data_IF_080028922252
#
_entry.id   IF_080028922252
#
_cell.length_a   1.000
_cell.length_b   1.000
_cell.length_c   1.000
_cell.angle_alpha   90.00
_cell.angle_beta   90.00
_cell.angle_gamma   90.00
#
_symmetry.space_group_name_H-M   'P 1'
#
loop_
_entity.id
_entity.type
_entity.pdbx_description
1 polymer ?
#
# COMPACT_ATOMS: atom_id res chain seq x y z
N UNK A 1 -6.57 -6.19 18.01
CA UNK A 1 -5.45 -6.32 18.46
C UNK A 1 -4.33 -5.03 17.81
N UNK A 2 -3.96 -4.00 18.87
CA UNK A 2 -2.90 -3.19 18.89
C UNK A 2 -2.01 -3.21 17.99
N UNK A 3 -1.56 -2.84 16.82
CA UNK A 3 0.10 -2.57 16.28
C UNK A 3 0.95 -2.26 17.49
N UNK A 4 0.96 -3.16 18.15
CA UNK A 4 2.74 -2.83 19.23
C UNK A 4 3.85 -2.47 18.23
N UNK A 5 3.58 -1.26 18.14
CA UNK A 5 4.83 -0.95 17.54
C UNK A 5 5.85 -0.20 18.05
N UNK A 6 6.12 -0.56 19.57
CA UNK A 6 7.04 -0.48 20.49
C UNK A 6 6.77 -0.73 21.98
N UNK A 7 7.65 -1.20 22.97
CA UNK A 7 7.03 -2.09 23.94
C UNK A 7 7.17 -0.55 24.87
N UNK A 8 7.57 0.31 25.02
CA UNK A 8 7.24 1.32 25.84
C UNK A 8 5.35 1.95 25.42
N UNK A 9 4.91 2.12 26.70
CA UNK A 9 3.47 2.49 26.69
C UNK A 9 3.27 3.58 25.77
N UNK A 10 1.99 3.29 25.38
CA UNK A 10 1.94 4.67 24.49
C UNK A 10 1.78 5.81 24.93
N UNK A 11 0.85 6.16 26.18
CA UNK A 11 1.21 7.82 26.72
C UNK A 11 2.60 7.79 27.40
N UNK A 12 4.08 7.46 27.36
CA UNK A 12 4.74 7.49 27.48
C UNK A 12 6.10 7.87 26.18
N UNK A 13 5.43 7.05 24.79
CA UNK A 13 5.93 7.45 23.47
C UNK A 13 5.34 8.58 23.55
N UNK A 14 3.60 9.33 23.51
CA UNK A 14 3.32 10.23 23.33
C UNK A 14 4.52 11.71 23.77
N UNK A 15 4.60 11.41 24.98
CA UNK A 15 5.55 11.97 26.42
C UNK A 15 7.05 12.72 25.44
N UNK A 16 7.34 11.95 24.87
CA UNK A 16 8.91 11.67 24.15
C UNK A 16 8.08 12.34 23.07
N UNK A 17 7.76 11.89 21.79
CA UNK A 17 7.22 12.53 20.49
C UNK A 17 6.89 14.13 20.34
N UNK A 18 6.19 14.36 21.31
CA UNK A 18 5.52 15.70 21.62
C UNK A 18 6.75 16.83 22.02
N UNK A 19 8.23 16.42 22.78
CA UNK A 19 8.85 17.37 23.10
C UNK A 19 10.20 17.21 21.78
N UNK A 20 9.95 16.45 20.86
CA UNK A 20 10.40 16.46 19.60
C UNK A 20 10.42 17.30 18.70
N UNK A 21 11.40 18.72 19.02
CA UNK A 21 11.32 20.16 17.80
C UNK A 21 11.35 19.85 16.14
N UNK A 22 11.73 19.26 15.89
CA UNK A 22 12.27 18.72 14.40
C UNK A 22 10.87 18.33 13.90
N UNK A 23 10.40 16.88 14.63
CA UNK A 23 9.01 16.35 14.36
C UNK A 23 7.93 17.28 14.42
N UNK A 24 7.51 17.45 15.23
CA UNK A 24 6.55 19.08 15.68
C UNK A 24 6.38 19.85 14.39
N UNK A 25 7.59 20.15 14.06
CA UNK A 25 7.58 21.22 12.85
C UNK A 25 7.66 20.77 11.56
N UNK A 26 8.18 19.29 11.11
CA UNK A 26 8.05 18.35 10.46
C UNK A 26 6.15 18.11 10.09
N UNK A 27 5.84 17.69 10.97
CA UNK A 27 4.22 17.61 11.31
C UNK A 27 3.51 18.59 10.60
N UNK A 28 3.79 19.81 11.66
CA UNK A 28 3.13 21.41 11.45
C UNK A 28 3.28 21.73 9.58
N UNK A 29 4.21 21.78 9.77
CA UNK A 29 4.47 22.50 7.93
C UNK A 29 3.75 21.55 7.06
N UNK A 30 3.96 19.92 7.09
CA UNK A 30 3.23 18.82 6.19
C UNK A 30 1.56 19.15 6.33
N UNK A 31 0.97 19.61 7.89
CA UNK A 31 -0.44 19.33 7.76
C UNK A 31 -1.36 20.73 6.69
N UNK A 32 -0.40 22.24 7.20
CA UNK A 32 -0.40 23.14 6.97
C UNK A 32 -0.99 22.99 5.06
N UNK A 33 0.88 22.66 4.44
CA UNK A 33 0.44 22.10 2.79
C UNK A 33 -0.91 21.39 2.41
N UNK A 34 -0.51 20.33 3.20
CA UNK A 34 -1.44 19.45 2.95
C UNK A 34 -2.96 19.86 2.41
N UNK A 35 -3.72 20.19 4.05
CA UNK A 35 -4.79 21.80 4.37
C UNK A 35 -5.14 22.51 3.30
N UNK A 36 -4.23 23.14 3.05
CA UNK A 36 -4.31 24.54 1.92
C UNK A 36 -4.43 23.93 0.56
N UNK A 37 -3.53 22.70 0.00
CA UNK A 37 -3.57 22.41 -1.24
C UNK A 37 -5.17 21.50 -1.51
N UNK A 38 -5.87 20.69 -0.33
CA UNK A 38 -7.00 19.93 -0.32
C UNK A 38 -8.23 21.09 -0.10
N UNK A 39 -7.57 22.29 0.38
CA UNK A 39 -9.21 23.30 0.07
C UNK A 39 -8.65 23.79 -1.45
N UNK A 40 -8.07 24.26 -1.72
CA UNK A 40 -7.88 24.63 -3.61
C UNK A 40 -8.28 23.32 -4.14
N UNK A 41 -8.02 21.85 -3.78
CA UNK A 41 -8.55 20.80 -5.22
C UNK A 41 -10.15 20.92 -4.46
N UNK A 42 -10.72 21.17 -3.20
CA UNK A 42 -12.30 21.22 -3.06
C UNK A 42 -12.62 22.39 -3.81
N UNK A 43 -12.04 23.49 -3.86
CA UNK A 43 -12.77 25.02 -4.51
C UNK A 43 -12.95 24.67 -6.22
N UNK A 44 -11.57 24.02 -6.28
CA UNK A 44 -11.49 23.93 -7.87
C UNK A 44 -12.78 22.53 -8.23
N UNK A 45 -13.19 21.85 -7.51
CA UNK A 45 -13.93 20.59 -8.06
C UNK A 45 -15.46 20.46 -8.22
N UNK A 46 -15.65 21.65 -7.30
CA UNK A 46 -16.52 22.60 -6.80
C UNK A 46 -17.72 21.43 -6.64
N UNK A 47 -19.12 21.64 -6.22
CA UNK A 47 -20.43 21.16 -5.34
C UNK A 47 -19.75 19.95 -4.82
N UNK A 48 -18.82 19.76 -3.77
CA UNK A 48 -17.53 18.52 -2.79
C UNK A 48 -18.37 18.05 -2.04
N UNK A 49 -19.39 18.62 -1.23
CA UNK A 49 -20.97 18.15 -0.97
C UNK A 49 -21.27 16.78 -1.36
N UNK A 50 -21.69 17.08 -2.82
CA UNK A 50 -22.43 16.24 -3.72
C UNK A 50 -21.84 14.85 -4.25
N UNK A 51 -20.58 15.43 -4.28
CA UNK A 51 -19.35 14.27 -4.73
C UNK A 51 -19.13 13.40 -3.89
N UNK A 52 -19.34 13.88 -2.40
CA UNK A 52 -18.91 13.11 -1.20
C UNK A 52 -19.92 12.32 -0.71
N UNK A 53 -21.61 12.75 -1.10
CA UNK A 53 -22.84 12.06 -0.44
C UNK A 53 -22.86 10.87 -1.77
N UNK A 54 -22.35 11.15 -3.32
CA UNK A 54 -22.24 10.22 -3.69
C UNK A 54 -21.46 9.19 -3.55
N UNK A 55 -20.04 9.12 -3.36
CA UNK A 55 -19.02 8.27 -2.75
C UNK A 55 -19.46 7.63 -1.34
N UNK A 56 -20.20 8.52 -0.20
CA UNK A 56 -20.67 7.93 0.59
C UNK A 56 -22.03 6.42 -0.13
N UNK A 57 -22.69 7.01 -0.54
CA UNK A 57 -23.98 6.05 -1.54
C UNK A 57 -23.17 4.78 -2.10
N UNK A 58 -22.29 4.84 -2.78
CA UNK A 58 -21.43 3.47 -3.07
C UNK A 58 -20.73 3.35 -1.77
N UNK A 59 -20.53 3.53 -1.13
CA UNK A 59 -19.81 2.83 0.15
C UNK A 59 -20.82 2.18 0.91
N UNK A 60 -21.89 2.55 1.08
CA UNK A 60 -22.99 1.54 1.84
C UNK A 60 -23.81 0.82 1.04
N UNK A 61 -24.26 1.12 -0.52
CA UNK A 61 -24.52 0.44 -0.86
C UNK A 61 -23.69 -1.07 -1.37
N UNK A 62 -22.40 -0.88 -1.45
CA UNK A 62 -21.50 -1.78 -1.21
C UNK A 62 -21.34 -3.05 0.03
N UNK A 63 -21.73 -1.81 0.98
CA UNK A 63 -21.75 -2.69 2.39
C UNK A 63 -22.82 -3.48 2.74
N UNK A 64 -23.74 -2.76 2.11
CA UNK A 64 -25.43 -3.50 2.41
C UNK A 64 -25.45 -4.83 1.19
N UNK A 65 -24.88 -5.13 0.50
CA UNK A 65 -24.74 -6.12 -0.29
C UNK A 65 -23.09 -6.63 -0.46
N UNK A 66 -22.88 -6.35 0.62
CA UNK A 66 -21.16 -7.11 0.89
C UNK A 66 -20.95 -8.77 -0.07
N UNK A 67 -21.76 -9.44 0.40
CA UNK A 67 -21.39 -10.84 0.10
C UNK A 67 -22.05 -10.97 -1.37
N UNK A 68 -22.85 -10.78 -1.79
CA UNK A 68 -23.24 -10.44 -3.46
C UNK A 68 -21.50 -9.76 -3.63
N UNK A 69 -21.27 -9.01 -3.61
CA UNK A 69 -19.89 -8.38 -4.29
C UNK A 69 -19.13 -8.93 -4.53
N UNK A 70 -18.63 -9.54 -2.85
CA UNK A 70 -17.59 -10.75 -2.87
C UNK A 70 -17.62 -11.53 -3.52
N UNK A 71 -18.83 -11.83 -3.70
CA UNK A 71 -19.05 -12.90 -4.94
C UNK A 71 -18.76 -13.00 -6.15
N UNK A 72 -19.30 -12.06 -6.44
CA UNK A 72 -19.21 -11.66 -7.96
C UNK A 72 -17.56 -10.95 -8.42
N UNK A 73 -16.67 -10.72 -7.44
CA UNK A 73 -15.78 -9.90 -7.67
C UNK A 73 -14.80 -11.63 -7.49
N UNK A 74 -14.90 -12.63 -6.87
CA UNK A 74 -14.47 -13.84 -6.95
C UNK A 74 -14.26 -14.79 -7.63
N UNK A 75 -15.72 -14.52 -8.66
CA UNK A 75 -15.87 -15.71 -9.75
C UNK A 75 -15.59 -14.70 -10.55
N UNK A 76 -15.68 -13.33 -10.80
CA UNK A 76 -14.40 -12.51 -11.91
C UNK A 76 -12.83 -13.04 -11.71
N UNK A 77 -12.87 -13.12 -10.86
CA UNK A 77 -11.45 -12.70 -10.68
C UNK A 77 -10.48 -14.05 -11.30
N UNK A 78 -11.55 -15.44 -10.49
CA UNK A 78 -10.86 -17.01 -10.86
C UNK A 78 -11.35 -16.62 -12.49
N UNK A 79 -12.49 -16.81 -12.84
CA UNK A 79 -12.46 -16.18 -14.49
C UNK A 79 -11.48 -16.17 -15.65
N UNK A 80 -11.15 -14.39 -14.79
CA UNK A 80 -9.81 -14.21 -15.60
C UNK A 80 -8.33 -14.78 -15.18
N UNK A 81 -8.28 -15.68 -14.48
CA UNK A 81 -7.40 -17.06 -14.53
C UNK A 81 -6.44 -16.26 -13.04
N UNK A 82 -6.88 -15.38 -12.27
CA UNK A 82 -6.65 -15.59 -10.82
C UNK A 82 -7.16 -16.22 -9.85
N UNK A 83 -6.36 -16.46 -8.79
CA UNK A 83 -6.53 -17.09 -7.64
C UNK A 83 -7.06 -16.30 -6.41
N UNK A 84 -8.35 -16.37 -5.53
CA UNK A 84 -9.16 -15.60 -4.35
C UNK A 84 -9.07 -16.53 -3.11
N UNK A 85 -8.59 -15.86 -2.04
CA UNK A 85 -8.23 -16.10 -1.32
C UNK A 85 -9.07 -15.51 0.32
N UNK A 86 -9.81 -16.35 0.93
CA UNK A 86 -11.08 -15.36 1.93
C UNK A 86 -10.13 -15.70 3.03
N UNK A 87 -9.00 -14.50 3.65
CA UNK A 87 -8.70 -14.90 5.12
C UNK A 87 -9.75 -13.93 6.41
N UNK A 88 -10.03 -15.15 7.24
CA UNK A 88 -10.68 -14.64 7.85
C UNK A 88 -9.95 -13.88 9.08
N UNK A 89 -9.14 -14.28 9.23
CA UNK A 89 -7.87 -13.73 10.47
C UNK A 89 -6.38 -13.22 9.49
N UNK A 90 -5.53 -12.55 10.97
CA UNK A 90 -4.44 -12.25 9.91
C UNK A 90 -3.14 -13.29 9.63
N UNK A 91 -3.84 -14.51 10.78
CA UNK A 91 -3.33 -15.47 10.62
C UNK A 91 -3.50 -16.47 9.24
N UNK A 92 -4.69 -16.35 8.96
CA UNK A 92 -5.23 -17.14 7.82
C UNK A 92 -4.69 -16.23 6.39
N UNK A 93 -4.61 -14.87 6.58
CA UNK A 93 -3.89 -14.03 5.23
C UNK A 93 -2.26 -14.51 5.04
N UNK A 94 -1.44 -14.45 6.57
CA UNK A 94 -0.16 -13.99 6.36
C UNK A 94 -0.27 -15.85 5.89
N UNK A 95 -0.72 -16.73 7.15
CA UNK A 95 -0.16 -18.66 6.11
C UNK A 95 -0.56 -18.55 4.63
N UNK A 96 -1.22 -18.00 4.19
CA UNK A 96 -1.93 -18.15 2.39
C UNK A 96 -0.78 -17.74 1.63
N UNK A 97 0.18 -16.13 2.75
CA UNK A 97 0.65 -15.68 1.62
C UNK A 97 2.26 -16.00 1.79
N UNK A 98 2.62 -16.85 2.75
CA UNK A 98 3.54 -17.84 3.39
C UNK A 98 3.70 -18.89 2.12
N UNK A 99 2.72 -19.81 2.32
CA UNK A 99 2.58 -20.66 1.51
C UNK A 99 3.12 -20.58 0.23
N UNK A 100 2.26 -19.33 -0.81
CA UNK A 100 2.43 -19.10 -1.89
C UNK A 100 3.81 -18.41 -2.08
N UNK A 101 4.66 -18.00 -1.48
CA UNK A 101 5.73 -17.45 -1.12
C UNK A 101 7.31 -18.86 -1.67
N UNK A 102 6.37 -19.97 -0.61
CA UNK A 102 7.29 -20.61 -0.01
C UNK A 102 7.30 -21.92 -1.87
N UNK A 103 5.89 -22.05 -1.96
CA UNK A 103 5.62 -23.09 -3.82
C UNK A 103 6.50 -22.22 -4.74
N UNK A 104 6.47 -21.07 -4.73
CA UNK A 104 7.40 -20.68 -5.43
C UNK A 104 9.21 -20.19 -5.26
N UNK A 105 8.93 -20.53 -4.53
CA UNK A 105 10.65 -20.97 -3.57
C UNK A 105 11.26 -19.93 -3.78
N UNK A 106 10.73 -18.40 -3.08
CA UNK A 106 10.69 -16.82 -3.03
C UNK A 106 12.06 -16.58 -1.91
N UNK A 107 13.50 -16.39 -2.05
CA UNK A 107 14.39 -16.27 -2.09
C UNK A 107 14.04 -14.70 -1.10
N UNK A 108 13.26 -13.76 -2.13
CA UNK A 108 13.06 -12.56 -1.72
C UNK A 108 11.31 -12.22 -2.02
N UNK A 109 11.31 -11.30 -0.90
CA UNK A 109 9.35 -10.46 -1.77
C UNK A 109 9.45 -8.72 -1.87
N UNK A 110 9.33 -8.16 -3.20
CA UNK A 110 9.41 -6.91 -2.72
C UNK A 110 7.95 -6.33 -2.76
N UNK A 111 7.76 -5.48 -2.00
CA UNK A 111 6.61 -4.73 -1.57
C UNK A 111 5.93 -3.67 -1.79
N UNK A 112 5.67 -3.32 -2.40
CA UNK A 112 5.04 -1.99 -2.38
C UNK A 112 4.07 -1.74 -0.68
N UNK A 113 3.79 -0.36 -0.70
CA UNK A 113 3.64 0.19 0.61
C UNK A 113 2.08 -0.20 0.64
N UNK A 114 1.55 -1.11 1.78
CA UNK A 114 0.08 -1.25 2.53
C UNK A 114 -0.39 -1.19 3.86
N UNK A 115 -1.45 -0.66 3.40
CA UNK A 115 -1.40 -1.05 5.53
C UNK A 115 -2.14 -1.62 5.67
N UNK A 116 -2.99 -2.54 4.85
CA UNK A 116 -3.28 -4.10 5.46
C UNK A 116 -1.89 -5.01 5.62
N UNK A 117 -1.46 -5.07 4.55
CA UNK A 117 -0.09 -6.13 5.07
C UNK A 117 0.81 -5.55 6.29
N UNK A 118 0.34 -4.14 6.78
CA UNK A 118 0.90 -3.68 7.78
C UNK A 118 0.13 -4.10 9.30
N UNK A 119 -1.30 -4.23 8.65
CA UNK A 119 -2.36 -4.54 10.04
C UNK A 119 -2.07 -6.46 10.19
N UNK A 120 -2.06 -6.86 9.20
CA UNK A 120 -2.03 -8.54 9.28
C UNK A 120 -0.37 -9.05 10.09
N UNK A 121 0.64 -8.05 9.97
CA UNK A 121 1.84 -8.66 10.50
C UNK A 121 2.84 -9.66 9.30
N UNK A 122 2.09 -9.22 8.01
CA UNK A 122 2.96 -10.07 7.01
C UNK A 122 4.56 -9.85 6.80
N UNK A 123 5.12 -8.55 7.05
CA UNK A 123 6.55 -8.67 6.79
C UNK A 123 7.47 -9.22 7.93
N UNK A 124 6.88 -9.62 9.51
CA UNK A 124 7.45 -10.42 10.34
C UNK A 124 7.31 -11.92 10.19
N UNK A 125 6.54 -12.34 9.85
CA UNK A 125 6.21 -13.53 9.50
C UNK A 125 6.78 -14.38 8.19
N UNK A 126 6.71 -13.30 7.39
CA UNK A 126 7.95 -14.07 5.76
C UNK A 126 9.52 -13.80 6.49
N UNK A 127 9.70 -13.05 7.25
CA UNK A 127 11.11 -12.54 7.43
C UNK A 127 11.64 -13.43 8.52
N UNK A 128 10.52 -14.59 9.21
CA UNK A 128 11.01 -15.49 10.66
C UNK A 128 10.91 -16.62 9.61
N UNK A 129 10.70 -16.85 8.72
CA UNK A 129 10.61 -17.97 7.81
C UNK A 129 11.69 -17.96 6.68
N UNK A 130 12.26 -16.79 6.74
CA UNK A 130 13.97 -16.51 6.16
C UNK A 130 14.14 -16.31 4.87
N UNK A 131 12.49 -15.56 4.61
CA UNK A 131 12.18 -14.60 2.93
C UNK A 131 11.93 -13.22 3.64
N UNK A 132 13.30 -12.50 3.19
CA UNK A 132 13.49 -10.80 3.45
C UNK A 132 12.21 -10.17 2.67
N UNK A 133 11.51 -9.31 2.86
CA UNK A 133 10.69 -8.52 2.48
C UNK A 133 11.28 -7.08 2.21
N UNK A 134 11.47 -6.91 1.23
CA UNK A 134 12.02 -5.31 0.73
C UNK A 134 10.85 -4.20 0.59
N UNK A 135 10.75 -3.41 1.10
CA UNK A 135 10.04 -2.14 1.12
C UNK A 135 10.04 -1.57 -0.33
N UNK A 136 9.27 -1.10 -1.22
CA UNK A 136 9.55 0.07 -2.51
C UNK A 136 9.22 0.80 -2.25
N UNK A 137 8.17 1.44 -1.55
CA UNK A 137 7.81 2.90 -1.07
C UNK A 137 8.86 3.24 -0.38
N UNK A 138 9.82 4.76 -1.08
CA UNK A 138 10.57 5.33 -0.22
C UNK A 138 11.02 5.86 0.62
N UNK A 139 10.02 6.19 1.83
CA UNK A 139 9.85 6.85 3.10
C UNK A 139 9.36 5.58 3.62
N UNK A 140 9.13 3.77 3.05
CA UNK A 140 9.00 2.82 3.99
C UNK A 140 10.26 2.12 4.11
N UNK A 141 11.02 2.50 2.77
CA UNK A 141 12.84 1.67 2.76
C UNK A 141 13.46 2.29 3.65
N UNK A 142 13.48 3.92 3.89
CA UNK A 142 14.24 4.26 4.71
C UNK A 142 13.79 3.54 6.24
N UNK A 143 12.84 3.76 6.47
CA UNK A 143 11.84 3.27 7.83
C UNK A 143 12.47 2.04 8.09
N UNK A 144 12.16 1.06 7.14
CA UNK A 144 13.13 -0.64 7.37
C UNK A 144 14.49 -0.43 7.51
N UNK A 145 15.52 0.12 7.19
CA UNK A 145 16.78 0.46 6.96
C UNK A 145 17.07 1.03 8.46
N UNK A 146 16.12 1.84 8.95
CA UNK A 146 16.59 2.40 10.47
C UNK A 146 15.47 1.34 11.34
N UNK A 147 15.03 0.61 11.09
CA UNK A 147 13.96 -0.44 12.19
C UNK A 147 13.02 0.64 13.11
N UNK A 148 12.57 1.34 12.22
CA UNK A 148 11.74 2.52 12.99
C UNK A 148 10.13 2.13 12.34
N UNK A 149 8.75 2.42 13.25
CA UNK A 149 7.73 2.31 12.94
C UNK A 149 7.39 3.75 11.41
N UNK A 150 6.14 3.23 10.98
CA UNK A 150 6.27 4.42 10.52
C UNK A 150 5.12 5.51 10.99
N UNK A 151 5.52 6.71 10.70
CA UNK A 151 5.02 7.69 11.83
C UNK A 151 3.69 8.30 11.24
N UNK A 152 3.23 8.06 9.90
CA UNK A 152 1.95 8.96 9.32
C UNK A 152 1.84 7.74 7.70
N UNK A 153 0.72 7.26 7.55
CA UNK A 153 -0.21 6.60 6.84
C UNK A 153 0.87 7.04 5.10
N UNK A 154 0.31 8.41 5.13
CA UNK A 154 0.36 8.40 3.36
C UNK A 154 2.40 9.13 3.16
N UNK A 155 2.82 9.70 4.53
CA UNK A 155 4.33 9.93 4.42
C UNK A 155 4.82 9.08 5.57
N UNK A 156 5.26 8.18 5.37
CA UNK A 156 5.52 7.14 6.81
C UNK A 156 7.15 8.09 7.48
N UNK A 157 7.75 8.38 6.63
CA UNK A 157 8.80 8.90 7.13
C UNK A 157 8.93 10.56 7.45
N UNK A 158 7.48 11.45 7.78
CA UNK A 158 7.75 12.56 7.90
C UNK A 158 8.39 13.15 8.72
N UNK A 159 8.67 12.12 10.22
CA UNK A 159 9.04 13.06 11.23
C UNK A 159 10.88 12.82 10.88
N UNK A 160 11.52 12.06 10.07
CA UNK A 160 12.60 12.72 9.32
C UNK A 160 12.98 13.67 8.26
N UNK A 161 14.20 13.97 9.30
CA UNK A 161 15.19 15.42 8.00
C UNK A 161 16.00 14.79 6.64
N UNK A 162 16.41 15.57 5.93
CA UNK A 162 16.99 15.06 4.81
C UNK A 162 18.53 14.86 5.50
N UNK A 163 19.13 15.48 6.73
CA UNK A 163 20.22 15.05 7.30
C UNK A 163 20.13 13.37 7.85
N UNK A 164 19.25 13.12 8.35
CA UNK A 164 19.06 12.38 9.56
C UNK A 164 18.42 11.48 8.34
N UNK A 165 17.92 11.07 7.23
CA UNK A 165 17.65 10.78 6.36
C UNK A 165 19.20 9.80 5.48
N UNK A 166 19.80 10.90 5.46
CA UNK A 166 21.23 10.95 4.68
C UNK A 166 22.47 9.90 5.71
N UNK A 167 22.19 10.23 6.78
CA UNK A 167 22.74 9.38 8.11
C UNK A 167 22.18 8.25 8.10
N UNK A 168 20.78 7.69 8.03
CA UNK A 168 20.61 6.29 7.84
C UNK A 168 20.86 5.57 6.67
N UNK A 169 21.27 6.35 5.23
CA UNK A 169 21.69 5.78 4.25
C UNK A 169 23.43 5.69 3.90
N UNK A 170 23.51 6.08 4.67
CA UNK A 170 25.87 6.15 4.49
C UNK A 170 25.77 4.60 5.98
N UNK A 171 24.89 4.72 7.22
CA UNK A 171 25.17 3.85 8.15
C UNK A 171 24.83 2.05 7.43
N UNK A 172 23.55 2.19 6.94
CA UNK A 172 23.11 1.06 6.59
C UNK A 172 23.28 0.25 5.07
N UNK A 173 24.02 1.82 3.79
CA UNK A 173 24.42 1.48 2.56
C UNK A 173 25.36 2.03 2.31
N UNK A 174 26.36 2.68 3.25
CA UNK A 174 27.32 2.77 2.78
C UNK A 174 27.50 4.38 1.30
N UNK A 175 25.94 5.23 2.01
CA UNK A 175 25.99 6.50 0.95
C UNK A 175 26.86 7.51 1.34
N UNK A 176 27.56 8.42 0.56
CA UNK A 176 28.32 9.18 0.77
C UNK A 176 28.75 10.43 -0.13
N UNK A 177 27.37 10.28 -1.10
CA UNK A 177 26.94 11.71 -1.57
C UNK A 177 26.21 12.54 -0.98
N UNK A 178 25.82 13.48 -1.92
CA UNK A 178 25.40 14.70 -1.00
C UNK A 178 24.03 14.50 -0.41
N UNK A 179 23.49 15.78 0.46
CA UNK A 179 22.18 15.34 1.06
C UNK A 179 21.30 16.32 -0.17
N UNK A 180 21.03 15.68 -1.12
CA UNK A 180 19.80 16.53 -1.98
C UNK A 180 19.18 15.51 -2.44
N UNK A 181 17.87 15.62 -2.31
CA UNK A 181 16.54 14.64 -2.55
C UNK A 181 16.92 13.75 -3.85
N UNK A 182 17.31 14.40 -4.64
CA UNK A 182 17.80 13.85 -6.10
C UNK A 182 18.56 12.49 -5.75
N UNK A 183 19.89 13.10 -5.08
CA UNK A 183 21.15 12.13 -5.23
C UNK A 183 20.66 11.27 -4.24
N UNK A 184 20.33 11.74 -3.36
CA UNK A 184 20.06 9.88 -2.15
C UNK A 184 18.69 9.33 -2.93
N UNK A 185 17.82 9.74 -3.57
CA UNK A 185 16.07 9.27 -4.12
C UNK A 185 17.10 8.16 -5.62
N UNK A 186 18.36 8.72 -5.74
CA UNK A 186 18.48 7.72 -7.22
C UNK A 186 19.70 6.93 -6.66
N UNK A 187 20.52 7.22 -5.79
CA UNK A 187 21.10 5.97 -5.32
C UNK A 187 20.04 4.87 -4.43
N UNK A 188 18.94 5.42 -4.07
CA UNK A 188 18.23 3.83 -3.56
C UNK A 188 17.65 3.21 -4.79
N UNK A 189 17.17 3.81 -5.81
CA UNK A 189 16.84 3.72 -7.13
C UNK A 189 17.51 2.15 -7.76
N UNK A 190 19.02 2.65 -7.57
CA UNK A 190 20.06 1.83 -8.01
C UNK A 190 19.82 0.43 -7.17
N UNK A 191 20.11 1.34 -5.72
CA UNK A 191 20.38 -0.07 -4.50
C UNK A 191 18.90 -1.12 -4.97
N UNK A 192 17.98 -0.81 -4.69
CA UNK A 192 16.70 -1.61 -5.00
C UNK A 192 16.05 -1.95 -6.25
N UNK A 193 17.09 -1.58 -7.54
CA UNK A 193 16.52 -1.92 -8.35
C UNK A 193 16.95 -3.50 -8.88
N UNK A 194 18.23 -4.08 -8.08
CA UNK A 194 18.07 -5.52 -8.33
C UNK A 194 17.19 -6.34 -7.37
N UNK A 195 16.61 -5.99 -6.44
CA UNK A 195 15.77 -6.74 -5.42
C UNK A 195 14.48 -6.76 -6.60
N UNK A 196 14.05 -5.76 -7.24
CA UNK A 196 13.00 -5.81 -8.47
C UNK A 196 13.28 -7.02 -9.73
N UNK A 197 14.43 -6.78 -10.01
CA UNK A 197 14.85 -7.91 -11.02
C UNK A 197 14.89 -8.93 -10.38
N UNK A 198 15.35 -9.64 -8.97
CA UNK A 198 15.21 -11.01 -8.82
C UNK A 198 14.14 -11.69 -7.71
N UNK A 199 13.34 -10.38 -7.62
CA UNK A 199 12.36 -11.15 -6.69
C UNK A 199 11.26 -12.18 -7.36
N UNK A 200 11.06 -13.35 -6.92
CA UNK A 200 9.52 -14.13 -7.05
C UNK A 200 8.51 -14.16 -7.22
N UNK A 201 7.98 -12.99 -5.78
CA UNK A 201 6.83 -12.56 -5.62
C UNK A 201 6.84 -11.29 -5.30
N UNK A 202 6.00 -10.67 -6.08
CA UNK A 202 5.75 -9.14 -5.64
C UNK A 202 4.39 -9.21 -4.80
N UNK A 203 4.19 -8.43 -3.70
CA UNK A 203 2.71 -7.98 -2.81
C UNK A 203 2.78 -6.48 -2.84
N UNK A 204 1.13 -6.05 -3.39
CA UNK A 204 0.64 -5.17 -2.88
C UNK A 204 -0.45 -5.02 -2.24
N UNK A 205 -1.06 -3.93 -1.93
CA UNK A 205 -2.22 -3.43 -1.41
C UNK A 205 -3.13 -3.52 -2.74
N UNK A 206 -4.02 -3.41 -2.24
CA UNK A 206 -5.47 -2.94 -3.35
C UNK A 206 -6.46 -1.80 -2.66
N UNK A 207 -6.60 -0.47 -3.49
CA UNK A 207 -7.02 0.25 -3.07
C UNK A 207 -8.73 0.41 -3.45
N UNK A 208 -8.85 -0.55 -5.10
CA UNK A 208 -9.84 -0.71 -4.93
C UNK A 208 -9.96 -1.86 -5.94
N UNK A 209 -11.27 -2.93 -5.34
CA UNK A 209 -11.62 -3.61 -6.62
C UNK A 209 -12.27 -3.50 -6.93
N UNK A 210 -12.95 -4.13 -8.47
CA UNK A 210 -13.98 -3.64 -9.43
C UNK A 210 -14.61 -5.24 -9.35
N UNK A 211 -16.19 -4.84 -9.10
CA UNK A 211 -16.76 -6.51 -8.78
C UNK A 211 -17.02 -6.78 -9.99
N UNK A 212 -17.66 -6.11 -10.75
CA UNK A 212 -18.09 -6.46 -12.32
C UNK A 212 -17.07 -6.93 -13.38
N UNK A 213 -15.24 -6.88 -13.48
CA UNK A 213 -14.47 -6.54 -13.93
C UNK A 213 -13.72 -7.87 -13.16
N UNK A 214 -13.60 -7.84 -12.22
CA UNK A 214 -12.26 -8.62 -11.20
C UNK A 214 -11.23 -8.01 -11.20
N UNK A 215 -10.85 -6.42 -11.56
CA UNK A 215 -9.72 -5.87 -11.65
C UNK A 215 -9.56 -5.24 -10.01
N UNK A 216 -8.17 -5.09 -10.14
CA UNK A 216 -7.62 -4.58 -8.93
C UNK A 216 -7.31 -3.25 -8.96
N UNK A 217 -7.20 -1.84 -8.07
CA UNK A 217 -6.89 -0.47 -9.00
C UNK A 217 -6.01 -0.19 -7.49
N UNK A 218 -5.14 -0.15 -7.86
CA UNK A 218 -3.26 0.43 -7.01
C UNK A 218 -3.55 2.05 -7.39
N UNK A 219 -3.43 2.37 -6.49
CA UNK A 219 -3.01 3.94 -6.41
C UNK A 219 -1.91 4.46 -5.73
N UNK A 220 -0.78 4.99 -6.61
CA UNK A 220 0.54 5.39 -5.92
C UNK A 220 1.04 6.84 -6.41
N UNK A 221 1.86 7.47 -5.61
CA UNK A 221 3.14 8.22 -6.55
C UNK A 221 4.08 8.01 -7.27
N UNK A 222 4.22 6.77 -6.69
CA UNK A 222 5.69 6.83 -7.04
C UNK A 222 5.65 4.93 -8.14
N UNK A 223 6.55 5.27 -8.95
CA UNK A 223 6.58 3.65 -9.76
C UNK A 223 6.74 2.43 -9.10
N UNK A 224 7.12 2.30 -7.75
CA UNK A 224 7.50 1.27 -7.32
C UNK A 224 6.39 -0.53 -7.37
N UNK A 225 4.72 0.05 -6.84
CA UNK A 225 3.84 -0.81 -7.31
C UNK A 225 3.36 -1.73 -8.55
N UNK A 226 4.00 -0.38 -9.19
CA UNK A 226 3.95 -1.51 -11.11
C UNK A 226 5.13 -1.53 -11.19
N UNK A 227 6.01 -1.81 -10.72
CA UNK A 227 7.27 -2.24 -10.49
C UNK A 227 7.37 -3.61 -9.53
N UNK A 228 6.83 -3.68 -8.77
CA UNK A 228 5.78 -5.09 -7.83
C UNK A 228 5.18 -6.36 -8.29
N UNK A 229 4.25 -5.78 -9.47
CA UNK A 229 3.28 -6.15 -10.29
C UNK A 229 3.53 -6.81 -11.67
N UNK A 230 4.72 -6.03 -12.23
CA UNK A 230 5.07 -6.08 -13.46
C UNK A 230 6.38 -7.20 -13.49
N UNK A 231 7.38 -7.15 -12.45
CA UNK A 231 8.64 -8.29 -12.75
C UNK A 231 8.35 -9.18 -12.07
N UNK A 232 8.26 -9.06 -10.94
CA UNK A 232 7.96 -10.35 -10.51
C UNK A 232 6.93 -11.53 -10.84
N UNK A 233 6.92 -12.57 -10.95
CA UNK A 233 6.24 -13.91 -11.91
C UNK A 233 5.31 -13.73 -10.92
N UNK A 234 4.75 -13.78 -10.09
CA UNK A 234 3.66 -14.18 -9.32
C UNK A 234 3.56 -12.69 -7.94
N UNK A 235 2.52 -12.58 -8.49
CA UNK A 235 1.93 -11.17 -7.88
C UNK A 235 0.65 -11.55 -6.78
N UNK A 236 0.71 -11.14 -5.77
CA UNK A 236 -0.24 -11.23 -4.56
C UNK A 236 -0.64 -9.57 -3.93
N UNK A 237 -2.28 -9.35 -4.61
CA UNK A 237 -2.63 -8.52 -3.98
C UNK A 237 -3.29 -8.72 -2.63
N UNK A 238 -3.45 -7.98 -1.59
CA UNK A 238 -3.94 -8.19 -0.30
C UNK A 238 -4.95 -6.77 0.13
N UNK A 239 -5.92 -7.15 0.51
CA UNK A 239 -6.92 -6.32 0.23
C UNK A 239 -8.07 -6.09 1.31
N UNK A 240 -8.62 -5.38 2.08
CA UNK A 240 -9.92 -5.55 3.02
C UNK A 240 -10.96 -5.76 2.41
N UNK A 241 -11.97 -6.28 2.96
CA UNK A 241 -12.90 -7.10 2.28
C UNK A 241 -14.10 -6.01 1.82
N UNK A 242 -13.71 -4.48 2.44
CA UNK A 242 -14.54 -3.32 2.19
C UNK A 242 -14.38 -2.58 1.04
N UNK A 243 -13.26 -3.29 0.36
CA UNK A 243 -12.77 -2.59 -0.45
C UNK A 243 -12.92 -2.74 -2.12
N UNK A 244 -14.08 -2.99 -1.96
CA UNK A 244 -14.86 -2.98 -3.40
C UNK A 244 -15.36 -2.25 -3.64
N UNK A 245 -16.07 -2.15 -5.29
CA UNK A 245 -16.83 -1.19 -6.07
C UNK A 245 -17.11 -1.72 -7.29
N UNK A 246 -18.62 -1.80 -7.19
CA UNK A 246 -19.55 -1.98 -8.09
C UNK A 246 -19.11 -2.50 -9.75
N UNK A 247 -18.33 -0.83 -10.05
CA UNK A 247 -18.37 -0.94 -11.73
C UNK A 247 -17.26 0.10 -11.89
N UNK A 248 -16.18 0.16 -13.05
CA UNK A 248 -15.82 1.18 -12.91
C UNK A 248 -16.05 2.79 -12.84
N UNK A 249 -17.09 3.50 -13.26
CA UNK A 249 -17.69 4.46 -12.83
C UNK A 249 -17.96 5.12 -11.73
N UNK A 250 -18.00 3.71 -10.63
CA UNK A 250 -18.28 4.17 -9.40
C UNK A 250 -17.41 4.33 -8.65
N UNK A 251 -15.80 3.39 -9.24
CA UNK A 251 -14.47 4.27 -8.58
C UNK A 251 -13.73 4.98 -9.03
N UNK A 252 -14.23 5.73 -10.53
CA UNK A 252 -13.83 6.69 -11.30
C UNK A 252 -14.80 8.10 -9.77
N UNK A 253 -15.63 7.97 -9.33
CA UNK A 253 -16.35 8.85 -7.96
C UNK A 253 -15.01 8.62 -6.70
N UNK A 254 -14.44 7.47 -6.68
CA UNK A 254 -13.89 7.23 -5.65
C UNK A 254 -12.62 7.69 -5.66
N UNK A 255 -12.10 7.51 -7.00
CA UNK A 255 -10.45 7.89 -7.10
C UNK A 255 -10.39 9.38 -7.03
N UNK A 256 -11.45 10.12 -7.79
CA UNK A 256 -11.55 11.00 -7.97
C UNK A 256 -11.45 12.39 -6.31
N UNK A 257 -12.47 11.58 -5.04
CA UNK A 257 -12.55 11.88 -3.79
C UNK A 257 -11.33 11.85 -3.16
N UNK A 258 -10.12 10.48 -3.51
CA UNK A 258 -9.04 10.37 -2.94
C UNK A 258 -7.70 11.09 -2.85
N UNK A 259 -7.73 10.69 -4.04
CA UNK A 259 -6.17 12.36 -4.17
C UNK A 259 -6.31 13.17 -3.95
N UNK A 260 -7.73 14.00 -4.16
CA UNK A 260 -7.80 15.43 -3.02
C UNK A 260 -7.90 15.42 -1.80
N UNK A 261 -9.11 14.56 -1.17
CA UNK A 261 -8.92 14.17 -0.24
C UNK A 261 -7.31 14.03 0.63
N UNK A 262 -6.95 13.23 0.41
CA UNK A 262 -5.75 12.46 1.33
C UNK A 262 -4.47 13.64 0.75
N UNK A 263 -3.98 14.09 -0.28
CA UNK A 263 -2.77 14.66 -0.92
C UNK A 263 -2.98 16.04 -1.07
N UNK A 264 -4.48 16.82 -1.33
CA UNK A 264 -4.79 18.04 -2.18
C UNK A 264 -4.04 17.73 -3.46
N UNK A 265 -4.32 16.53 -4.14
CA UNK A 265 -3.93 16.62 -5.52
C UNK A 265 -5.13 16.06 -6.45
N UNK A 266 -5.09 16.65 -8.14
CA UNK A 266 -6.35 16.33 -8.54
C UNK A 266 -6.45 14.74 -8.96
N UNK A 267 -5.01 13.74 -8.90
CA UNK A 267 -4.98 12.80 -9.53
C UNK A 267 -3.62 12.31 -8.52
N UNK A 268 -3.30 11.49 -8.66
CA UNK A 268 -2.07 10.31 -8.15
C UNK A 268 -1.26 9.77 -8.97
N UNK A 269 -0.26 9.83 -9.06
CA UNK A 269 0.95 9.50 -10.27
C UNK A 269 0.86 8.41 -11.06
N UNK A 270 0.41 7.59 -10.44
CA UNK A 270 -0.45 6.30 -10.70
C UNK A 270 -2.01 6.18 -10.56
N UNK A 271 -2.21 5.05 -11.70
CA UNK A 271 -3.65 4.54 -11.05
C UNK A 271 -3.48 3.09 -12.18
N UNK A 272 -2.33 2.06 -11.85
CA UNK A 272 -2.76 0.81 -12.03
C UNK A 272 -3.61 -0.21 -11.96
N UNK A 273 -4.49 -0.44 -12.93
CA UNK A 273 -5.06 -1.49 -13.40
C UNK A 273 -4.57 -2.72 -13.43
N UNK A 274 -5.37 -4.11 -12.43
CA UNK A 274 -4.57 -5.51 -12.83
C UNK A 274 -6.23 -6.34 -13.54
N UNK A 275 -5.69 -6.84 -14.54
CA UNK A 275 -7.44 -7.73 -14.54
C UNK A 275 -6.63 -9.11 -14.43
N UNK A 276 -6.36 -10.17 -13.79
CA UNK A 276 -5.89 -11.37 -13.87
C UNK A 276 -4.28 -11.47 -13.88
N UNK A 277 -3.94 -12.63 -14.39
CA UNK A 277 -2.85 -13.07 -14.45
C UNK A 277 -1.69 -12.20 -16.00
N UNK A 278 -1.08 -12.27 -17.07
CA UNK A 278 -0.57 -12.29 -18.16
C UNK A 278 -1.35 -13.29 -19.17
N UNK A 279 -1.75 -12.91 -19.98
CA UNK A 279 -2.25 -13.84 -21.01
C UNK A 279 -0.83 -14.24 -21.86
N UNK A 280 -0.65 -15.69 -22.76
CA UNK A 280 0.34 -16.02 -23.25
C UNK A 280 0.76 -15.28 -24.10
N UNK A 281 2.26 -15.39 -24.37
CA UNK A 281 3.18 -14.13 -25.31
C UNK A 281 2.95 -13.01 -24.85
N UNK A 282 2.29 -12.39 -23.78
CA UNK A 282 2.34 -11.03 -23.82
C UNK A 282 4.00 -11.34 -22.42
N UNK A 283 4.86 -9.96 -22.34
CA UNK A 283 6.04 -10.05 -22.04
C UNK A 283 5.89 -9.15 -20.15
N UNK A 284 4.90 -8.45 -20.25
CA UNK A 284 4.72 -7.80 -19.40
C UNK A 284 3.38 -8.24 -17.91
N UNK A 285 3.61 -8.30 -16.97
CA UNK A 285 2.59 -8.57 -15.96
C UNK A 285 2.88 -10.02 -15.22
N UNK A 286 2.34 -10.40 -14.16
CA UNK A 286 2.70 -11.95 -13.52
C UNK A 286 2.36 -12.88 -14.12
N UNK A 287 2.69 -14.13 -14.04
CA UNK A 287 2.16 -15.53 -14.57
C UNK A 287 1.28 -16.14 -13.82
N UNK A 288 1.23 -15.47 -12.57
CA UNK A 288 0.06 -15.98 -11.25
C UNK A 288 -0.18 -14.70 -10.70
N UNK A 289 -1.75 -14.67 -10.36
CA UNK A 289 -2.09 -13.21 -9.48
C UNK A 289 -2.90 -14.08 -8.40
N UNK A 290 -2.82 -13.59 -7.35
CA UNK A 290 -3.55 -14.08 -6.15
C UNK A 290 -4.22 -12.64 -5.52
N UNK A 291 -5.72 -12.93 -5.54
CA UNK A 291 -5.97 -11.60 -4.50
C UNK A 291 -6.34 -12.96 -2.79
N UNK A 292 -5.61 -12.13 -1.85
CA UNK A 292 -5.95 -12.30 -0.44
C UNK A 292 -6.80 -10.96 -0.05
N UNK A 293 -8.24 -11.35 0.32
CA UNK A 293 -9.50 -10.69 0.76
C UNK A 293 -9.39 -10.77 2.15
N UNK A 294 -9.51 -9.85 3.10
CA UNK A 294 -9.25 -9.85 4.75
C UNK A 294 -10.13 -9.31 5.31
N UNK A 295 -11.10 -10.25 5.74
CA UNK A 295 -12.11 -9.53 6.93
C UNK A 295 -11.30 -8.93 8.00
N UNK A 296 -10.67 -10.13 9.39
CA UNK A 296 -9.66 -9.47 10.48
C UNK A 296 -10.69 -8.20 11.13
N UNK A 297 -11.65 -8.81 11.29
CA UNK A 297 -12.71 -8.32 12.29
C UNK A 297 -13.85 -6.97 11.63
N UNK A 298 -13.48 -7.15 10.00
CA UNK A 298 -14.38 -5.99 9.22
C UNK A 298 -15.89 -6.33 9.70
N UNK A 299 -16.03 -7.67 9.54
CA UNK A 299 -17.42 -8.63 9.75
C UNK A 299 -17.97 -8.40 10.53
N UNK A 300 -17.40 -8.04 11.61
CA UNK A 300 -17.74 -7.34 13.06
C UNK A 300 -18.64 -5.94 13.12
N UNK A 301 -18.15 -4.95 12.42
CA UNK A 301 -18.23 -3.56 12.81
C UNK A 301 -18.70 -3.37 11.59
N UNK A 302 -18.84 -4.30 10.34
CA UNK A 302 -19.83 -3.70 9.33
C UNK A 302 -21.28 -3.74 9.76
#
# INVERSE_FOLDING_TARGET
MSLKTSDIRFKERIRIQIQDPIMRKAVANAQERIGTNRQKMVDELGHWEEWRSRAEQIRRHVLENLDAYLYQLSEKVTANGGHVYFARTREDATSYILKVAKEKNARKVVKSKSMVTEEIGMNAVLQKAGIPVIETDLGEYILQLAHEPPSHVVVPAIHKDRHQIRRVLNEHLGYEGPETPEAMTLFIREKIRQDFLSAEVGVTGCNFAVAETGSVCLVTNEGNARMCTTLPKTHIAVMGMERIAPTFQEVDVLITMLARSAVGARLTGYNTWLTGPREEGHVDGPEEFHLVIVDNGRSEVL
#
